data_IF_454305891263
#
_entry.id   IF_454305891263
#
_cell.length_a   1.000
_cell.length_b   1.000
_cell.length_c   1.000
_cell.angle_alpha   90.00
_cell.angle_beta   90.00
_cell.angle_gamma   90.00
#
_symmetry.space_group_name_H-M   'P 1'
#
loop_
_entity.id
_entity.type
_entity.pdbx_description
1 polymer ?
#
# COMPACT_ATOMS: atom_id res chain seq x y z
N UNK A 1 3.28 -21.36 10.34
CA UNK A 1 2.84 -20.11 10.42
C UNK A 1 3.94 -19.37 9.60
N UNK A 2 3.72 -17.92 8.66
CA UNK A 2 4.45 -16.94 7.98
C UNK A 2 4.11 -15.46 8.80
N UNK A 3 5.58 -14.86 8.19
CA UNK A 3 5.41 -13.93 9.04
C UNK A 3 4.48 -12.66 8.00
N UNK A 4 3.73 -11.79 8.31
CA UNK A 4 2.62 -11.10 7.52
C UNK A 4 3.71 -10.02 7.13
N UNK A 5 5.02 -9.84 6.72
CA UNK A 5 5.38 -9.07 5.70
C UNK A 5 6.54 -9.80 4.69
N UNK A 6 6.33 -11.34 5.08
CA UNK A 6 7.11 -12.32 4.11
C UNK A 6 5.59 -12.41 3.15
N UNK A 7 4.33 -12.88 3.38
CA UNK A 7 3.30 -12.94 2.99
C UNK A 7 3.29 -11.67 1.59
N UNK A 8 3.29 -10.66 2.62
CA UNK A 8 3.03 -9.50 1.87
C UNK A 8 3.87 -9.24 0.78
N UNK A 9 5.14 -9.36 0.73
CA UNK A 9 6.53 -9.42 0.14
C UNK A 9 5.90 -10.38 -1.16
N UNK A 10 5.37 -11.70 -0.85
CA UNK A 10 5.02 -13.02 -1.92
C UNK A 10 3.87 -11.95 -2.86
N UNK A 11 2.66 -11.56 -2.35
CA UNK A 11 2.02 -10.60 -3.05
C UNK A 11 2.40 -9.72 -4.15
N UNK A 12 3.12 -8.87 -3.30
CA UNK A 12 3.78 -7.60 -4.38
C UNK A 12 4.59 -8.06 -5.63
N UNK A 13 5.43 -9.29 -5.33
CA UNK A 13 6.07 -10.56 -6.60
C UNK A 13 4.93 -11.35 -7.37
N UNK A 14 3.69 -11.24 -6.88
CA UNK A 14 2.49 -12.11 -7.32
C UNK A 14 2.20 -11.23 -8.73
N UNK A 15 1.79 -10.00 -8.61
CA UNK A 15 1.19 -9.20 -9.13
C UNK A 15 1.65 -7.77 -9.75
N UNK A 16 1.76 -7.67 -10.85
CA UNK A 16 2.71 -6.79 -11.12
C UNK A 16 1.87 -5.38 -11.02
N UNK A 17 0.41 -4.97 -10.95
CA UNK A 17 0.01 -4.12 -10.23
C UNK A 17 -0.52 -3.88 -8.66
N UNK A 18 0.20 -3.72 -7.98
CA UNK A 18 -0.43 -3.43 -6.51
C UNK A 18 -0.60 -2.57 -5.90
N UNK A 19 -1.76 -1.93 -5.39
CA UNK A 19 -1.66 -0.67 -4.49
C UNK A 19 -2.38 -1.11 -3.58
N UNK A 20 -2.03 0.13 -2.08
CA UNK A 20 -2.49 0.09 -0.71
C UNK A 20 -3.20 1.44 -0.16
N UNK A 21 -4.52 0.90 0.01
CA UNK A 21 -5.31 1.59 0.48
C UNK A 21 -4.77 1.51 2.17
N UNK A 22 -5.26 2.84 2.67
CA UNK A 22 -4.94 3.04 4.18
C UNK A 22 -5.76 4.07 4.52
N UNK A 23 -6.39 3.39 5.63
CA UNK A 23 -7.53 3.86 6.51
C UNK A 23 -7.02 5.04 7.34
N UNK A 24 -5.66 4.95 7.65
CA UNK A 24 -5.23 6.05 8.48
C UNK A 24 -4.25 7.57 7.55
N UNK A 25 -5.19 8.52 7.91
CA UNK A 25 -4.70 9.69 7.62
C UNK A 25 -3.34 10.42 7.34
N UNK A 26 -2.69 10.48 6.12
CA UNK A 26 -1.20 10.25 5.45
C UNK A 26 -0.62 11.16 6.54
N UNK A 27 -0.84 12.16 6.65
CA UNK A 27 0.35 13.05 8.18
C UNK A 27 0.62 11.90 9.01
N UNK A 28 0.00 10.82 9.56
CA UNK A 28 0.14 9.88 10.35
C UNK A 28 1.11 8.66 9.89
N UNK A 29 1.60 8.44 8.73
CA UNK A 29 2.08 7.51 8.00
C UNK A 29 3.49 7.32 8.41
N UNK A 30 4.34 8.39 8.54
CA UNK A 30 5.77 8.24 8.99
C UNK A 30 5.82 8.27 10.51
N UNK A 31 4.95 8.38 10.96
CA UNK A 31 4.39 7.89 12.64
C UNK A 31 4.18 6.31 13.06
N UNK A 32 3.66 5.79 12.19
CA UNK A 32 3.13 4.54 12.02
C UNK A 32 4.32 2.86 11.73
N UNK A 33 5.02 2.34 12.54
CA UNK A 33 6.38 1.79 11.71
C UNK A 33 5.58 0.87 10.70
N UNK A 34 4.55 0.11 11.49
CA UNK A 34 4.10 -0.71 9.95
C UNK A 34 3.84 0.09 9.30
N UNK A 35 3.18 1.18 8.83
CA UNK A 35 3.03 1.45 7.43
C UNK A 35 4.53 1.89 6.70
N UNK A 36 5.21 2.56 7.37
CA UNK A 36 6.50 2.50 6.47
C UNK A 36 6.98 1.46 6.32
N UNK A 37 7.03 0.21 6.69
CA UNK A 37 7.34 -0.87 6.48
C UNK A 37 6.62 -1.59 4.97
N UNK A 38 5.29 -1.28 5.02
CA UNK A 38 4.46 -1.27 3.75
C UNK A 38 4.50 -0.11 2.88
N UNK A 39 4.53 0.79 3.25
CA UNK A 39 5.47 1.48 2.15
C UNK A 39 6.59 0.58 1.33
N UNK A 40 7.71 0.62 1.93
CA UNK A 40 8.73 0.07 1.07
C UNK A 40 8.42 -1.29 0.54
N UNK A 41 7.43 -2.14 1.12
CA UNK A 41 6.93 -3.42 0.27
C UNK A 41 6.01 -3.36 -0.77
N UNK A 42 5.48 -1.72 -0.89
CA UNK A 42 4.20 -1.53 -2.22
C UNK A 42 5.52 -0.34 -2.83
N UNK A 43 6.29 -0.42 -2.62
CA UNK A 43 6.92 0.59 -3.67
C UNK A 43 6.86 2.14 -3.29
N UNK A 44 6.10 2.60 -2.53
CA UNK A 44 5.66 3.78 -2.52
C UNK A 44 4.16 4.16 -2.94
N UNK A 45 3.17 3.12 -3.62
CA UNK A 45 2.58 2.71 -4.28
C UNK A 45 0.92 2.73 -3.22
N UNK A 46 0.86 3.72 -2.09
CA UNK A 46 -0.01 3.78 -1.07
C UNK A 46 -1.04 5.11 -1.71
N UNK A 47 -2.40 4.65 -1.01
CA UNK A 47 -3.02 5.94 -1.73
C UNK A 47 -4.16 5.94 -0.38
N UNK A 48 -4.97 7.16 0.22
CA UNK A 48 -5.89 7.48 1.29
C UNK A 48 -7.03 6.66 0.79
N UNK A 49 -7.75 6.08 1.89
CA UNK A 49 -9.00 5.87 2.01
C UNK A 49 -10.15 6.64 2.02
N UNK A 50 -9.95 7.63 0.42
CA UNK A 50 -11.09 8.77 0.24
C UNK A 50 -11.01 8.21 -0.95
N UNK A 51 -12.06 9.37 -1.44
CA UNK A 51 -12.92 9.41 -2.48
C UNK A 51 -11.84 9.14 -3.70
N UNK A 52 -10.98 10.65 -3.66
CA UNK A 52 -9.88 10.73 -4.52
C UNK A 52 -8.50 9.90 -4.05
N UNK A 53 -8.79 9.61 -3.02
CA UNK A 53 -7.64 8.03 -3.36
C UNK A 53 -7.71 7.11 -4.09
N UNK A 54 -8.87 6.74 -3.84
CA UNK A 54 -9.79 5.42 -4.77
C UNK A 54 -9.34 5.56 -6.47
N UNK A 55 -9.65 7.24 -6.60
CA UNK A 55 -10.02 7.33 -8.16
C UNK A 55 -8.53 7.06 -8.63
N UNK A 56 -7.44 7.49 -7.53
CA UNK A 56 -5.94 7.57 -7.51
C UNK A 56 -5.25 6.13 -7.77
N UNK A 57 -5.79 5.24 -6.79
CA UNK A 57 -5.44 4.10 -7.40
C UNK A 57 -6.29 3.14 -8.12
N UNK A 58 -7.05 3.25 -8.34
CA UNK A 58 -7.91 2.60 -9.86
C UNK A 58 -7.02 3.35 -11.14
N UNK A 59 -6.43 4.67 -11.03
CA UNK A 59 -6.30 5.03 -11.88
C UNK A 59 -4.75 4.92 -12.35
N UNK A 60 -3.65 4.38 -11.57
CA UNK A 60 -2.58 3.97 -11.41
C UNK A 60 -3.05 2.42 -11.68
N UNK A 61 -4.10 1.46 -11.75
CA UNK A 61 -3.82 -0.08 -11.38
C UNK A 61 -4.58 0.04 -13.21
N UNK A 62 -5.07 0.89 -13.93
CA UNK A 62 -5.68 0.61 -15.12
C UNK A 62 -4.27 1.00 -16.38
N UNK A 63 -3.14 1.66 -15.74
CA UNK A 63 -2.22 2.02 -16.59
C UNK A 63 -1.35 0.60 -16.54
#
# INVERSE_FOLDING_TARGET
DESGAVWMQRMAKTYDKLVWLNPVQEKYWDYTPSITMLKELTEDKMFPLTLGGLEKGMAFLSR
#
